data_IF_409726919003
#
_entry.id   IF_409726919003
#
_cell.length_a   1.000
_cell.length_b   1.000
_cell.length_c   1.000
_cell.angle_alpha   90.00
_cell.angle_beta   90.00
_cell.angle_gamma   90.00
#
_symmetry.space_group_name_H-M   'P 1'
#
loop_
_entity.id
_entity.type
_entity.pdbx_description
1 polymer ?
#
# COMPACT_ATOMS: atom_id res chain seq x y z
N UNK A 1 15.47 -23.54 19.41
CA UNK A 1 14.84 -22.37 18.32
C UNK A 1 15.61 -21.64 18.29
N UNK A 2 16.60 -20.98 17.94
CA UNK A 2 16.77 -19.51 17.99
C UNK A 2 17.80 -18.81 16.41
N UNK A 3 17.04 -19.37 14.85
CA UNK A 3 17.75 -18.93 13.62
C UNK A 3 16.93 -17.89 13.33
N UNK A 4 15.65 -17.36 14.41
CA UNK A 4 14.84 -15.98 13.83
C UNK A 4 15.59 -14.90 14.45
N UNK A 5 16.61 -15.22 15.55
CA UNK A 5 17.24 -13.97 16.15
C UNK A 5 18.83 -13.28 15.61
N UNK A 6 18.93 -14.21 14.73
CA UNK A 6 20.49 -14.04 13.74
C UNK A 6 20.31 -13.98 12.14
N UNK A 7 19.14 -14.13 11.68
CA UNK A 7 19.17 -13.80 10.23
C UNK A 7 19.08 -12.70 9.82
N UNK A 8 19.65 -12.19 9.01
CA UNK A 8 19.55 -11.43 8.11
C UNK A 8 18.30 -10.21 7.87
N UNK A 9 18.35 -9.09 8.04
CA UNK A 9 16.55 -9.01 7.48
C UNK A 9 16.05 -9.09 6.71
N UNK A 10 17.35 -9.05 5.20
CA UNK A 10 17.01 -9.29 3.82
C UNK A 10 16.14 -10.91 4.09
N UNK A 11 17.03 -11.85 4.34
CA UNK A 11 16.14 -13.43 4.62
C UNK A 11 14.76 -13.07 5.10
N UNK A 12 14.46 -12.69 6.64
CA UNK A 12 13.53 -12.43 6.62
C UNK A 12 12.39 -11.86 5.82
N UNK A 13 12.43 -10.50 5.07
CA UNK A 13 11.80 -9.92 3.70
C UNK A 13 11.53 -11.09 2.61
N UNK A 14 12.66 -11.82 2.54
CA UNK A 14 12.23 -13.15 0.96
C UNK A 14 11.32 -13.88 1.72
N UNK A 15 11.07 -14.32 3.03
CA UNK A 15 10.60 -15.56 3.82
C UNK A 15 9.27 -14.72 3.57
N UNK A 16 8.60 -13.69 4.07
CA UNK A 16 7.27 -12.74 3.90
C UNK A 16 6.67 -12.49 2.45
N UNK A 17 7.85 -12.10 1.05
CA UNK A 17 7.29 -12.11 0.03
C UNK A 17 7.60 -13.34 -0.25
N UNK A 18 7.28 -14.67 0.25
CA UNK A 18 6.82 -16.08 -0.20
C UNK A 18 5.62 -16.47 0.06
N UNK A 19 4.93 -15.60 1.34
CA UNK A 19 3.28 -15.88 1.98
C UNK A 19 2.50 -15.47 0.40
N UNK A 20 1.81 -16.50 0.94
CA UNK A 20 0.76 -16.27 -0.35
C UNK A 20 -0.74 -15.92 0.06
N UNK A 21 -0.85 -15.58 1.32
CA UNK A 21 -1.93 -14.66 2.14
C UNK A 21 -2.02 -13.72 2.99
N UNK A 22 -2.11 -12.30 3.24
CA UNK A 22 -2.01 -11.65 4.40
C UNK A 22 -2.48 -12.48 5.46
N UNK A 23 -2.81 -13.47 5.85
CA UNK A 23 -3.21 -13.76 7.19
C UNK A 23 -1.74 -14.87 7.19
N UNK A 24 -1.18 -15.49 5.88
CA UNK A 24 0.39 -15.93 6.61
C UNK A 24 1.31 -15.21 6.97
N UNK A 25 1.38 -13.89 6.14
CA UNK A 25 2.25 -12.52 6.55
C UNK A 25 1.63 -12.35 8.07
N UNK A 26 0.14 -12.44 8.07
CA UNK A 26 0.08 -11.81 10.19
C UNK A 26 0.31 -13.06 11.10
N UNK A 27 0.30 -14.18 10.41
CA UNK A 27 0.59 -15.02 10.99
C UNK A 27 1.82 -15.01 11.34
N UNK A 28 3.03 -15.15 10.13
CA UNK A 28 4.46 -14.96 10.46
C UNK A 28 4.76 -14.00 11.54
N UNK A 29 4.50 -13.07 11.15
CA UNK A 29 4.60 -11.48 12.13
C UNK A 29 4.23 -11.78 13.74
N UNK A 30 3.12 -12.61 13.78
CA UNK A 30 2.85 -12.74 15.04
C UNK A 30 3.71 -13.37 16.40
N UNK A 31 4.60 -14.50 15.48
CA UNK A 31 5.38 -15.48 15.69
C UNK A 31 6.58 -14.56 17.04
N UNK A 32 7.33 -13.57 16.54
CA UNK A 32 7.72 -13.14 17.86
C UNK A 32 8.12 -11.44 17.32
N UNK A 33 8.36 -10.39 18.82
CA UNK A 33 8.51 -8.98 18.21
C UNK A 33 9.76 -8.22 17.09
N UNK A 34 10.77 -9.63 16.86
CA UNK A 34 11.42 -9.11 15.73
C UNK A 34 10.96 -9.03 14.54
N UNK A 35 10.26 -10.54 13.89
CA UNK A 35 9.24 -10.20 12.99
C UNK A 35 8.29 -9.39 13.11
N UNK A 36 7.45 -9.08 13.78
CA UNK A 36 6.37 -8.42 14.00
C UNK A 36 6.86 -6.41 13.74
N UNK A 37 7.94 -6.72 14.21
CA UNK A 37 9.22 -5.15 13.50
C UNK A 37 9.20 -5.04 12.29
N UNK A 38 10.01 -5.99 11.86
CA UNK A 38 10.30 -5.90 10.32
C UNK A 38 9.04 -5.53 9.62
N UNK A 39 7.79 -6.69 9.86
CA UNK A 39 6.76 -5.98 9.46
C UNK A 39 6.28 -4.84 9.49
N UNK A 40 6.37 -3.93 10.19
CA UNK A 40 6.09 -2.80 10.43
C UNK A 40 6.88 -1.80 9.88
N UNK A 41 7.76 -1.91 9.78
CA UNK A 41 8.82 -1.22 9.04
C UNK A 41 9.24 -1.14 7.88
N UNK A 42 8.77 -2.42 7.24
CA UNK A 42 8.83 -2.68 5.82
C UNK A 42 7.65 -3.08 4.98
N UNK A 43 6.23 -2.84 6.17
CA UNK A 43 5.06 -3.09 5.47
C UNK A 43 4.65 -2.56 3.43
N UNK A 44 4.70 -1.75 3.43
CA UNK A 44 5.18 -1.40 2.03
C UNK A 44 5.10 -1.81 0.58
N UNK A 45 6.73 -2.20 1.14
CA UNK A 45 7.28 -3.39 0.29
C UNK A 45 7.20 -4.71 0.34
N UNK A 46 6.47 -4.85 1.55
CA UNK A 46 5.92 -6.68 1.22
C UNK A 46 4.61 -6.72 0.91
N UNK A 47 3.70 -6.13 1.42
CA UNK A 47 2.45 -5.93 0.95
C UNK A 47 1.98 -6.27 -0.26
N UNK A 48 2.55 -5.50 -1.13
CA UNK A 48 2.27 -5.29 -2.40
C UNK A 48 2.64 -6.68 -2.99
N UNK A 49 3.70 -7.37 -3.54
CA UNK A 49 4.16 -8.56 -3.54
C UNK A 49 2.88 -9.50 -3.45
N UNK A 50 2.44 -9.30 -2.06
CA UNK A 50 1.79 -10.23 -1.43
C UNK A 50 0.37 -10.05 -1.70
N UNK A 51 -0.21 -8.87 -2.26
CA UNK A 51 -1.74 -7.99 -2.91
C UNK A 51 -1.70 -8.60 -4.21
N UNK A 52 -0.16 -8.92 -5.39
CA UNK A 52 -0.40 -9.16 -6.64
C UNK A 52 -0.77 -10.85 -6.69
N UNK A 53 -0.18 -11.42 -5.57
CA UNK A 53 -0.58 -12.78 -5.46
C UNK A 53 -2.02 -12.95 -5.32
N UNK A 54 -2.98 -12.25 -4.35
CA UNK A 54 -4.12 -12.56 -3.75
C UNK A 54 -5.62 -11.87 -4.82
N UNK A 55 -5.02 -11.02 -5.20
CA UNK A 55 -5.92 -9.55 -5.52
C UNK A 55 -6.10 -10.36 -7.17
N UNK A 56 -7.44 -10.79 -7.79
CA UNK A 56 -6.97 -10.66 -9.43
C UNK A 56 -7.13 -9.68 -9.83
N UNK A 57 -6.33 -9.05 -10.98
CA UNK A 57 -6.57 -7.52 -11.50
C UNK A 57 -6.21 -6.55 -10.80
N UNK A 58 -4.97 -7.16 -9.49
CA UNK A 58 -4.90 -5.73 -8.59
C UNK A 58 -3.98 -4.59 -9.30
N UNK A 59 -3.35 -4.56 -10.53
CA UNK A 59 -3.19 -3.78 -11.55
C UNK A 59 -4.06 -2.68 -12.04
N UNK A 60 -5.26 -3.58 -12.20
CA UNK A 60 -6.04 -2.38 -13.06
C UNK A 60 -6.96 -1.94 -11.98
N UNK A 61 -7.37 -2.39 -10.64
CA UNK A 61 -7.82 -1.81 -9.36
C UNK A 61 -6.88 -0.26 -8.99
N UNK A 62 -5.28 -0.85 -9.29
CA UNK A 62 -4.25 0.63 -8.50
C UNK A 62 -4.93 1.68 -9.88
N UNK A 63 -4.78 1.31 -11.60
CA UNK A 63 -4.78 2.45 -12.17
C UNK A 63 -6.41 3.14 -11.90
N UNK A 64 -7.33 2.34 -11.83
CA UNK A 64 -8.62 2.95 -11.60
C UNK A 64 -8.70 4.12 -9.74
N UNK A 65 -7.90 3.40 -9.09
CA UNK A 65 -7.77 4.03 -7.49
C UNK A 65 -6.96 5.96 -8.09
N UNK A 66 -6.06 5.59 -8.97
CA UNK A 66 -5.04 6.58 -9.56
C UNK A 66 -5.89 7.81 -10.40
N UNK A 67 -6.58 7.25 -11.37
CA UNK A 67 -7.46 7.87 -12.24
C UNK A 67 -8.28 8.45 -11.29
N UNK A 68 -9.07 7.63 -10.75
CA UNK A 68 -10.21 8.16 -9.53
C UNK A 68 -9.88 9.50 -8.87
N UNK A 69 -8.41 9.37 -8.44
CA UNK A 69 -7.49 10.39 -7.44
C UNK A 69 -7.38 11.62 -8.09
N UNK A 70 -7.01 11.74 -9.57
CA UNK A 70 -6.52 12.32 -10.64
C UNK A 70 -8.28 13.28 -10.59
N UNK A 71 -9.31 12.34 -11.06
CA UNK A 71 -10.22 12.97 -11.37
C UNK A 71 -11.38 14.07 -10.45
N UNK A 72 -11.16 13.33 -9.71
CA UNK A 72 -11.43 14.22 -8.03
C UNK A 72 -10.30 15.76 -7.91
N UNK A 73 -8.85 15.36 -8.12
CA UNK A 73 -8.11 16.46 -8.25
C UNK A 73 -8.85 17.80 -9.27
N UNK A 74 -9.08 17.22 -10.46
CA UNK A 74 -9.81 18.00 -11.50
C UNK A 74 -10.84 18.81 -11.08
N UNK A 75 -11.58 18.08 -10.55
CA UNK A 75 -12.97 18.50 -10.26
C UNK A 75 -12.83 19.43 -9.24
N UNK A 76 -12.26 19.55 -7.96
CA UNK A 76 -12.29 20.57 -6.90
C UNK A 76 -11.36 21.92 -8.04
N UNK A 77 -10.55 22.03 -8.80
CA UNK A 77 -9.90 22.91 -9.39
C UNK A 77 -10.55 23.55 -10.70
N UNK A 78 -11.55 22.99 -10.80
CA UNK A 78 -12.48 23.09 -11.87
C UNK A 78 -13.47 24.30 -11.35
N UNK A 79 -14.15 23.52 -10.11
CA UNK A 79 -14.97 24.21 -8.80
C UNK A 79 -14.56 25.49 -8.57
N UNK A 80 -13.17 25.39 -8.24
CA UNK A 80 -12.77 26.65 -7.91
C UNK A 80 -12.16 28.00 -8.87
N UNK A 81 -12.27 27.44 -9.97
CA UNK A 81 -11.77 28.46 -11.14
C UNK A 81 -13.41 29.08 -11.71
N UNK A 82 -14.44 27.98 -11.61
CA UNK A 82 -15.93 28.43 -11.84
C UNK A 82 -16.19 29.59 -10.94
N UNK A 83 -16.06 29.38 -9.42
CA UNK A 83 -16.64 30.17 -8.41
C UNK A 83 -15.43 31.42 -8.35
N UNK A 84 -14.54 31.49 -9.04
CA UNK A 84 -13.24 32.92 -9.25
C UNK A 84 -13.79 34.06 -10.21
N UNK A 85 -14.08 33.01 -11.35
CA UNK A 85 -14.60 34.11 -12.53
C UNK A 85 -16.11 34.52 -12.28
N UNK A 86 -17.15 33.46 -11.66
CA UNK A 86 -18.57 34.00 -11.11
C UNK A 86 -17.81 35.53 -10.44
N UNK A 87 -17.31 35.48 -8.77
CA UNK A 87 -17.07 36.58 -8.47
C UNK A 87 -16.90 37.93 -9.42
N UNK A 88 -15.23 37.76 -10.52
CA UNK A 88 -15.07 38.56 -11.20
C UNK A 88 -16.39 39.27 -12.46
N UNK A 89 -17.42 38.83 -12.21
CA UNK A 89 -18.25 39.43 -13.14
C UNK A 89 -19.28 40.09 -12.39
N UNK A 90 -19.24 40.12 -11.34
CA UNK A 90 -20.36 40.70 -10.38
C UNK A 90 -19.41 41.91 -9.49
N UNK A 91 -18.72 42.30 -9.80
CA UNK A 91 -18.13 43.93 -9.56
C UNK A 91 -18.01 44.69 -11.51
#
# INVERSE_FOLDING_TARGET
MALSTSLPTELVLRVYEECQTFTDVVNLSSCCVRLRQIWHENRDVVAFPVALKVLPAFDDALITIRATAVAKSNLVNYVRNTASITKSRAK
#
